data_IF_623372444553
#
_entry.id   IF_623372444553
#
_cell.length_a   1.000
_cell.length_b   1.000
_cell.length_c   1.000
_cell.angle_alpha   90.00
_cell.angle_beta   90.00
_cell.angle_gamma   90.00
#
_symmetry.space_group_name_H-M   'P 1'
#
loop_
_entity.id
_entity.type
_entity.pdbx_description
1 polymer ?
#
# COMPACT_ATOMS: atom_id res chain seq x y z
N UNK A 1 9.61 -1.72 0.47
CA UNK A 1 8.60 -2.02 -0.46
C UNK A 1 9.38 -2.82 -1.51
N UNK A 2 8.46 -3.82 -1.70
CA UNK A 2 8.95 -5.02 -2.67
C UNK A 2 8.20 -5.22 -4.19
N UNK A 3 8.83 -4.63 -4.83
CA UNK A 3 8.48 -4.73 -6.36
C UNK A 3 8.67 -6.03 -7.05
N UNK A 4 7.47 -6.70 -7.69
CA UNK A 4 7.64 -7.75 -8.25
C UNK A 4 7.16 -7.96 -9.60
N UNK A 5 8.02 -8.64 -10.71
CA UNK A 5 7.54 -8.45 -12.30
C UNK A 5 7.14 -9.57 -12.47
N UNK A 6 6.05 -9.84 -13.07
CA UNK A 6 5.22 -11.19 -13.42
C UNK A 6 6.08 -11.50 -14.83
N UNK A 7 6.69 -12.99 -15.36
CA UNK A 7 7.23 -13.12 -15.85
C UNK A 7 9.06 -13.02 -16.61
N UNK A 8 9.42 -12.16 -15.66
CA UNK A 8 10.93 -12.25 -15.30
C UNK A 8 11.16 -12.27 -13.54
N UNK A 9 11.31 -12.96 -12.89
CA UNK A 9 11.40 -13.37 -11.54
C UNK A 9 12.29 -12.64 -10.78
N UNK A 10 11.96 -11.11 -10.79
CA UNK A 10 12.91 -9.87 -10.21
C UNK A 10 12.12 -9.09 -9.03
N UNK A 11 12.93 -9.50 -8.25
CA UNK A 11 12.31 -8.40 -6.86
C UNK A 11 13.05 -6.92 -6.98
N UNK A 12 13.06 -6.28 -7.25
CA UNK A 12 13.37 -5.07 -7.79
C UNK A 12 12.95 -4.13 -5.84
N UNK A 13 13.89 -3.79 -5.50
CA UNK A 13 13.94 -2.97 -4.16
C UNK A 13 13.81 -1.16 -4.81
N UNK A 14 12.92 -0.76 -4.05
CA UNK A 14 13.35 0.57 -4.50
C UNK A 14 14.40 1.62 -4.69
N UNK A 15 15.60 1.48 -4.44
CA UNK A 15 16.68 2.13 -4.88
C UNK A 15 17.16 1.42 -6.01
N UNK A 16 16.51 0.42 -6.84
CA UNK A 16 17.05 -0.08 -8.32
C UNK A 16 15.88 0.68 -9.56
N UNK A 17 15.05 1.22 -9.12
CA UNK A 17 14.05 2.02 -10.06
C UNK A 17 14.68 3.02 -10.77
N UNK A 18 15.67 3.49 -9.75
CA UNK A 18 15.58 4.91 -10.53
C UNK A 18 16.63 5.12 -12.37
N UNK A 19 15.61 5.30 -12.55
CA UNK A 19 16.29 5.62 -14.48
C UNK A 19 16.14 4.68 -15.55
N UNK A 20 14.96 3.98 -14.53
CA UNK A 20 14.43 2.37 -15.34
C UNK A 20 12.92 2.62 -15.71
N UNK A 21 12.79 2.38 -16.77
CA UNK A 21 11.61 2.21 -17.37
C UNK A 21 10.81 0.44 -18.36
N UNK A 22 10.29 0.67 -17.11
CA UNK A 22 9.69 -1.07 -17.13
C UNK A 22 8.39 -1.03 -18.51
N UNK A 23 9.03 -1.55 -19.81
CA UNK A 23 7.96 -1.61 -20.53
C UNK A 23 7.55 -2.93 -20.69
N UNK A 24 6.68 -3.48 -21.75
CA UNK A 24 6.02 -4.93 -21.35
C UNK A 24 6.02 -5.63 -20.42
N UNK A 25 5.66 -5.25 -19.68
CA UNK A 25 5.80 -5.97 -17.97
C UNK A 25 4.22 -5.74 -17.61
N UNK A 26 4.22 -6.89 -16.71
CA UNK A 26 3.17 -6.93 -15.49
C UNK A 26 3.66 -6.55 -14.32
N UNK A 27 3.12 -5.70 -13.48
CA UNK A 27 3.89 -5.11 -12.08
C UNK A 27 2.88 -5.13 -11.23
N UNK A 28 3.24 -5.86 -10.18
CA UNK A 28 2.57 -5.98 -8.50
C UNK A 28 3.37 -4.85 -8.15
N UNK A 29 2.40 -4.04 -7.69
CA UNK A 29 2.92 -3.27 -6.10
C UNK A 29 2.07 -3.37 -4.98
N UNK A 30 2.33 -4.42 -4.29
CA UNK A 30 1.84 -4.89 -3.28
C UNK A 30 2.15 -3.84 -1.60
N UNK A 31 1.49 -3.89 -0.55
CA UNK A 31 1.48 -3.59 0.49
C UNK A 31 1.76 -1.89 0.39
N UNK A 32 0.98 -0.80 -0.74
CA UNK A 32 1.44 0.36 -1.24
C UNK A 32 1.20 1.67 -0.54
N UNK A 33 0.11 1.00 0.69
CA UNK A 33 -0.25 1.76 1.60
C UNK A 33 0.85 3.13 2.50
N UNK A 34 2.23 1.94 2.63
CA UNK A 34 3.36 2.36 3.53
C UNK A 34 4.41 2.98 2.56
N UNK A 35 4.15 3.27 1.69
CA UNK A 35 5.20 3.86 0.07
C UNK A 35 4.95 5.35 0.71
N UNK A 36 5.65 6.31 0.14
CA UNK A 36 5.86 8.06 0.54
C UNK A 36 5.21 8.30 -0.51
N UNK A 37 4.96 9.53 -0.30
CA UNK A 37 4.78 9.91 -2.30
C UNK A 37 5.67 10.12 -3.11
N UNK A 38 7.43 10.19 -2.82
CA UNK A 38 8.12 10.18 -3.78
C UNK A 38 8.07 8.74 -4.21
N UNK A 39 7.84 7.78 -3.53
CA UNK A 39 8.04 6.76 -3.94
C UNK A 39 7.35 6.23 -4.97
N UNK A 40 5.89 6.90 -4.63
CA UNK A 40 4.87 5.85 -5.39
C UNK A 40 4.81 6.88 -6.91
N UNK A 41 5.52 8.38 -6.53
CA UNK A 41 5.71 8.98 -7.91
C UNK A 41 6.72 7.96 -8.81
N UNK A 42 7.57 8.16 -8.38
CA UNK A 42 8.81 7.41 -8.56
C UNK A 42 8.53 5.87 -9.60
N UNK A 43 7.55 5.28 -8.97
CA UNK A 43 7.17 4.21 -9.32
C UNK A 43 6.23 4.42 -10.41
N UNK A 44 5.24 5.34 -10.61
CA UNK A 44 3.93 5.39 -11.50
C UNK A 44 4.76 6.05 -12.78
N UNK A 45 5.86 6.59 -12.99
CA UNK A 45 6.54 7.06 -13.49
C UNK A 45 8.02 6.07 -14.48
N UNK A 46 7.80 5.26 -14.11
CA UNK A 46 8.73 3.96 -14.33
C UNK A 46 7.62 3.40 -15.49
N UNK A 47 6.52 3.15 -15.30
CA UNK A 47 5.44 2.17 -16.33
C UNK A 47 5.52 2.84 -17.87
N UNK A 48 6.08 1.63 -18.48
CA UNK A 48 6.33 2.19 -19.96
C UNK A 48 5.21 2.06 -20.54
N UNK A 49 5.30 1.70 -22.18
CA UNK A 49 4.25 1.07 -23.14
C UNK A 49 4.38 -0.44 -22.76
N UNK A 50 3.25 -0.87 -23.27
CA UNK A 50 3.10 -2.11 -23.44
C UNK A 50 2.70 -2.76 -21.44
N UNK A 51 3.22 -1.88 -20.77
CA UNK A 51 2.79 -2.56 -19.39
C UNK A 51 1.39 -2.45 -18.56
N UNK A 52 1.69 -3.09 -17.56
CA UNK A 52 -0.23 -3.22 -17.02
C UNK A 52 0.51 -3.23 -15.33
N UNK A 53 -0.01 -2.16 -14.87
CA UNK A 53 0.47 -1.90 -13.51
C UNK A 53 -0.82 -2.10 -12.50
N UNK A 54 -0.54 -3.20 -11.57
CA UNK A 54 -1.65 -3.48 -10.45
C UNK A 54 -1.20 -2.90 -9.20
N UNK A 55 -1.73 -2.42 -8.28
CA UNK A 55 -1.29 -1.32 -6.94
C UNK A 55 -2.59 -1.94 -5.96
N UNK A 56 -2.05 -2.27 -4.47
CA UNK A 56 -2.75 -2.89 -3.97
C UNK A 56 -2.21 -2.15 -2.71
N UNK A 57 -3.22 -2.20 -1.66
CA UNK A 57 -2.65 -1.42 -0.41
C UNK A 57 -4.22 -1.24 0.61
N UNK A 58 -3.90 -1.36 1.70
CA UNK A 58 -5.28 -0.65 2.56
C UNK A 58 -4.36 0.63 3.65
N UNK A 59 -5.46 1.50 3.23
CA UNK A 59 -5.15 2.64 3.66
C UNK A 59 -4.71 3.05 4.77
N UNK A 60 -5.86 2.09 5.77
CA UNK A 60 -6.18 1.96 6.93
C UNK A 60 -4.72 1.19 7.83
N UNK A 61 -3.85 0.55 6.94
CA UNK A 61 -3.08 -0.12 8.22
C UNK A 61 -1.49 0.87 7.58
N UNK A 62 -1.59 1.64 7.77
CA UNK A 62 -0.14 3.23 7.21
C UNK A 62 0.38 2.89 8.65
N UNK A 63 2.13 2.11 8.40
CA UNK A 63 2.98 2.18 9.56
C UNK A 63 3.77 2.81 9.08
N UNK A 64 3.93 3.81 8.57
CA UNK A 64 4.59 5.34 8.25
C UNK A 64 5.05 6.12 9.66
N UNK A 65 5.94 6.87 9.45
CA UNK A 65 6.60 7.79 10.99
C UNK A 65 5.41 8.55 10.61
N UNK A 66 5.33 8.99 11.93
CA UNK A 66 4.01 10.42 11.86
C UNK A 66 4.35 11.32 11.38
N UNK A 67 3.70 11.51 10.79
CA UNK A 67 3.43 13.07 9.75
C UNK A 67 4.07 12.64 8.70
N UNK A 68 4.14 11.38 8.10
CA UNK A 68 4.47 11.35 7.21
C UNK A 68 3.26 10.69 6.25
N UNK A 69 2.61 11.29 4.78
CA UNK A 69 1.54 10.62 4.35
C UNK A 69 1.37 9.54 3.03
N UNK A 70 0.76 8.72 2.96
CA UNK A 70 0.51 7.69 2.88
C UNK A 70 0.73 7.96 1.40
N UNK A 71 1.12 7.32 0.26
CA UNK A 71 1.57 7.74 -0.94
C UNK A 71 0.13 7.02 -1.81
N UNK A 72 -0.10 5.90 -1.27
CA UNK A 72 -1.25 5.16 -1.86
C UNK A 72 -2.96 6.23 -1.52
N UNK A 73 -3.32 6.42 -0.10
CA UNK A 73 -3.82 7.61 -0.18
C UNK A 73 -3.71 9.07 -0.83
N UNK A 74 -2.68 9.64 -1.24
CA UNK A 74 -2.14 10.35 -1.99
C UNK A 74 -2.79 10.35 -3.67
N UNK A 75 -2.12 9.06 -4.30
CA UNK A 75 -2.32 8.62 -5.46
C UNK A 75 -3.72 8.39 -5.80
N UNK A 76 -4.82 7.88 -4.54
CA UNK A 76 -6.40 7.89 -4.88
C UNK A 76 -6.62 9.15 -5.56
N UNK A 77 -6.48 10.53 -4.70
CA UNK A 77 -6.65 11.12 -5.39
C UNK A 77 -6.68 12.42 -5.94
N UNK A 78 -5.21 12.28 -6.45
CA UNK A 78 -4.32 12.91 -7.56
C UNK A 78 -4.93 11.83 -9.47
N UNK A 79 -4.89 10.87 -8.67
CA UNK A 79 -5.33 9.99 -10.25
C UNK A 79 -6.81 9.86 -10.32
N UNK A 80 -7.52 9.95 -9.49
CA UNK A 80 -8.86 9.88 -9.47
C UNK A 80 -10.00 10.01 -11.00
N UNK A 81 -9.22 11.08 -11.95
CA UNK A 81 -10.04 11.51 -12.79
C UNK A 81 -8.97 11.53 -13.99
N UNK A 82 -8.13 10.76 -14.38
CA UNK A 82 -7.16 10.52 -15.44
C UNK A 82 -7.80 9.08 -15.85
N UNK A 83 -7.30 9.37 -17.31
CA UNK A 83 -8.77 8.03 -18.37
C UNK A 83 -7.02 7.06 -18.23
N UNK A 84 -7.61 5.80 -18.24
CA UNK A 84 -6.88 4.38 -18.26
C UNK A 84 -6.77 3.94 -16.97
N UNK A 85 -7.46 4.35 -15.83
CA UNK A 85 -6.78 4.00 -14.69
C UNK A 85 -8.19 3.59 -13.64
N UNK A 86 -8.42 2.38 -13.79
CA UNK A 86 -9.63 2.06 -12.42
C UNK A 86 -9.05 2.10 -11.20
N UNK A 87 -9.91 2.14 -10.20
CA UNK A 87 -9.84 2.03 -8.72
C UNK A 87 -11.31 0.91 -8.51
N UNK A 88 -11.12 -0.14 -7.39
CA UNK A 88 -11.64 -0.75 -7.24
C UNK A 88 -11.26 -0.85 -5.28
N UNK A 89 -12.60 -0.99 -4.87
CA UNK A 89 -12.53 -0.21 -3.00
C UNK A 89 -13.18 -1.80 -2.81
N UNK A 90 -12.77 -2.44 -1.97
CA UNK A 90 -12.92 -3.64 -1.53
C UNK A 90 -13.40 -3.29 0.24
N UNK A 91 -15.14 -3.68 0.20
CA UNK A 91 -15.30 -3.53 1.25
C UNK A 91 -15.38 -4.50 2.76
N UNK A 92 -15.52 -4.07 3.80
CA UNK A 92 -15.25 -5.07 4.66
C UNK A 92 -15.83 -6.30 4.77
N UNK A 93 -17.43 -6.74 3.92
CA UNK A 93 -18.01 -7.78 3.68
C UNK A 93 -17.10 -8.70 2.55
N UNK A 94 -16.51 -7.65 1.65
CA UNK A 94 -15.73 -8.85 0.68
C UNK A 94 -14.51 -9.40 1.34
N UNK A 95 -14.27 -9.39 2.47
CA UNK A 95 -12.81 -10.28 3.00
C UNK A 95 -13.89 -12.08 3.36
N UNK A 96 -13.37 -12.39 2.60
CA UNK A 96 -13.47 -14.18 2.90
C UNK A 96 -11.88 -14.56 3.92
N UNK A 97 -12.84 -15.17 4.87
CA UNK A 97 -11.86 -15.50 5.62
C UNK A 97 -12.01 -16.43 7.15
N UNK A 98 -11.58 -17.60 6.98
CA UNK A 98 -11.45 -19.00 7.80
C UNK A 98 -12.08 -18.70 9.07
N UNK A 99 -13.20 -19.28 9.50
CA UNK A 99 -14.01 -19.06 10.67
C UNK A 99 -13.08 -18.79 11.77
N UNK A 100 -12.17 -19.47 11.90
CA UNK A 100 -10.62 -20.14 13.38
C UNK A 100 -10.08 -18.28 13.10
N UNK A 101 -9.66 -18.01 11.50
CA UNK A 101 -9.20 -16.36 11.42
C UNK A 101 -9.99 -15.86 12.08
N UNK A 102 -10.68 -15.26 12.13
CA UNK A 102 -12.20 -14.24 12.11
C UNK A 102 -11.93 -14.00 13.58
N UNK A 103 -12.15 -15.74 14.49
CA UNK A 103 -12.46 -15.54 15.71
C UNK A 103 -11.04 -14.94 16.58
N UNK A 104 -9.93 -15.46 15.80
CA UNK A 104 -8.72 -15.01 16.24
C UNK A 104 -8.64 -13.38 16.35
N UNK A 105 -8.50 -12.85 14.92
CA UNK A 105 -8.73 -11.14 14.90
C UNK A 105 -9.92 -10.58 15.98
N UNK A 106 -10.87 -11.10 16.42
CA UNK A 106 -11.81 -10.23 17.06
C UNK A 106 -11.38 -10.61 18.69
N UNK A 107 -10.46 -11.96 18.95
CA UNK A 107 -10.58 -11.66 20.12
C UNK A 107 -8.57 -10.78 20.57
N UNK A 108 -8.28 -10.52 19.32
CA UNK A 108 -6.66 -9.99 19.59
C UNK A 108 -7.83 -8.43 19.88
N UNK A 109 -8.76 -7.86 18.63
CA UNK A 109 -9.72 -6.46 19.04
C UNK A 109 -9.93 -6.03 20.40
N UNK A 110 -10.13 -7.46 20.64
CA UNK A 110 -11.19 -7.35 22.18
C UNK A 110 -10.15 -7.26 23.03
N UNK A 111 -8.81 -7.55 23.13
CA UNK A 111 -7.88 -7.84 24.01
C UNK A 111 -7.47 -6.21 24.09
N UNK A 112 -6.56 -5.76 22.34
CA UNK A 112 -6.57 -4.32 22.36
C UNK A 112 -7.37 -3.29 23.05
N UNK A 113 -8.55 -3.60 23.34
CA UNK A 113 -9.43 -2.56 23.53
C UNK A 113 -9.61 -2.29 25.01
N UNK A 114 -9.09 -3.10 25.53
CA UNK A 114 -8.84 -3.40 26.92
C UNK A 114 -7.78 -2.77 28.07
N UNK A 115 -6.83 -2.52 26.91
CA UNK A 115 -5.55 -2.42 26.96
C UNK A 115 -5.97 -0.34 27.02
N UNK A 116 -5.82 0.35 28.10
CA UNK A 116 -5.49 1.45 28.29
C UNK A 116 -4.60 1.88 27.50
N UNK A 117 -4.88 3.06 26.65
CA UNK A 117 -3.80 3.55 25.13
C UNK A 117 -2.47 3.95 26.53
N UNK A 118 -1.33 3.48 26.07
CA UNK A 118 -0.06 4.73 26.63
C UNK A 118 -0.39 5.96 26.39
N UNK A 119 -0.53 6.73 27.62
CA UNK A 119 -0.75 7.89 27.69
C UNK A 119 0.60 8.70 26.47
N UNK A 120 -0.22 9.78 25.28
CA UNK A 120 1.10 10.26 24.82
C UNK A 120 1.80 10.51 26.25
N UNK A 121 3.74 11.07 25.99
CA UNK A 121 4.39 11.59 27.21
C UNK A 121 3.76 12.79 26.95
N UNK A 122 3.28 13.36 28.01
CA UNK A 122 3.37 14.65 27.92
C UNK A 122 4.07 15.50 27.90
N UNK A 123 3.75 16.59 26.94
CA UNK A 123 4.66 17.99 26.61
C UNK A 123 5.03 18.56 28.04
N UNK A 124 6.12 18.01 28.75
CA UNK A 124 6.45 19.12 29.98
C UNK A 124 7.71 20.02 29.06
N UNK A 125 6.96 21.04 29.09
CA UNK A 125 7.31 22.15 28.30
C UNK A 125 9.73 22.18 29.03
#
# INVERSE_FOLDING_TARGET
>A
IRLSLVGSEMCIRDSYMRGRTLNNSFIILDESQNTTLEQMKMFLTRIGFGSTAVITGDITQVDLPRGTKSGLAHVIEVLKDVPGISFTHFQPKDVVRHPLVQRIVEAYDRFEARQPKPEAPGKDA
#
